data_IF_853830387656
#
_entry.id   IF_853830387656
#
_cell.length_a   1.000
_cell.length_b   1.000
_cell.length_c   1.000
_cell.angle_alpha   90.00
_cell.angle_beta   90.00
_cell.angle_gamma   90.00
#
_symmetry.space_group_name_H-M   'P 1'
#
loop_
_entity.id
_entity.type
_entity.pdbx_description
1 polymer ?
#
# COMPACT_ATOMS: atom_id res chain seq x y z
N UNK A 1 -51.43 -67.32 -32.81
CA UNK A 1 -50.41 -66.92 -32.22
C UNK A 1 -50.30 -66.02 -32.87
N UNK A 2 -50.57 -64.97 -32.37
CA UNK A 2 -49.70 -63.21 -32.22
C UNK A 2 -49.25 -62.42 -31.17
N UNK A 3 -47.47 -62.04 -31.76
CA UNK A 3 -47.12 -62.20 -30.16
C UNK A 3 -47.23 -60.57 -30.17
N UNK A 4 -47.57 -60.51 -28.97
CA UNK A 4 -47.71 -59.18 -28.39
C UNK A 4 -46.38 -58.44 -27.72
N UNK A 5 -45.09 -57.65 -28.25
CA UNK A 5 -44.05 -57.43 -27.82
C UNK A 5 -44.26 -56.47 -26.91
N UNK A 6 -43.96 -56.95 -25.51
CA UNK A 6 -43.91 -55.94 -24.64
C UNK A 6 -43.11 -55.20 -24.30
N UNK A 7 -42.96 -54.03 -24.88
CA UNK A 7 -41.34 -53.18 -24.61
C UNK A 7 -41.62 -52.34 -23.66
N UNK A 8 -40.79 -52.78 -22.85
CA UNK A 8 -40.51 -52.37 -21.55
C UNK A 8 -39.76 -50.92 -21.85
N UNK A 9 -41.15 -50.14 -21.06
CA UNK A 9 -40.34 -48.65 -21.20
C UNK A 9 -39.15 -48.51 -20.34
N UNK A 10 -38.29 -48.28 -20.00
CA UNK A 10 -37.16 -47.96 -19.18
C UNK A 10 -37.50 -46.44 -18.75
N UNK A 11 -37.83 -46.64 -17.12
CA UNK A 11 -38.32 -45.20 -16.77
C UNK A 11 -36.39 -44.63 -16.84
N UNK A 12 -36.75 -43.80 -17.85
CA UNK A 12 -35.63 -42.22 -17.96
C UNK A 12 -35.33 -41.38 -16.11
N UNK A 13 -35.32 -41.67 -15.59
CA UNK A 13 -35.28 -40.82 -14.56
C UNK A 13 -34.86 -39.72 -14.80
N UNK A 14 -35.52 -38.46 -15.24
CA UNK A 14 -35.15 -36.80 -15.09
C UNK A 14 -34.41 -36.89 -14.22
N UNK A 15 -33.36 -36.58 -13.25
CA UNK A 15 -33.03 -36.22 -12.44
C UNK A 15 -33.56 -34.23 -12.39
N UNK A 16 -34.51 -34.59 -11.26
CA UNK A 16 -35.02 -33.17 -10.88
C UNK A 16 -33.54 -32.26 -10.66
N UNK A 17 -32.83 -31.42 -11.43
CA UNK A 17 -32.08 -30.72 -10.95
C UNK A 17 -32.96 -30.03 -10.71
N UNK A 18 -33.61 -29.26 -9.78
CA UNK A 18 -34.08 -27.96 -9.37
C UNK A 18 -33.14 -27.07 -9.49
N UNK A 19 -32.80 -25.94 -10.55
CA UNK A 19 -31.91 -25.03 -10.86
C UNK A 19 -32.19 -24.53 -9.22
N UNK A 20 -31.41 -24.12 -8.29
CA UNK A 20 -31.26 -23.83 -7.33
C UNK A 20 -31.61 -21.89 -7.63
N UNK A 21 -32.28 -21.58 -7.62
CA UNK A 21 -32.14 -20.03 -8.18
C UNK A 21 -31.90 -19.51 -6.96
N UNK A 22 -30.69 -19.14 -7.18
CA UNK A 22 -30.02 -18.10 -6.33
C UNK A 22 -30.77 -17.16 -5.72
N UNK A 23 -31.46 -17.18 -4.90
CA UNK A 23 -32.83 -15.70 -4.62
C UNK A 23 -31.91 -14.83 -4.29
N UNK A 24 -31.83 -14.40 -5.37
CA UNK A 24 -30.79 -12.56 -4.39
C UNK A 24 -31.19 -12.35 -3.64
N UNK A 25 -30.74 -11.83 -2.77
CA UNK A 25 -31.38 -10.82 -1.32
C UNK A 25 -30.91 -9.96 -1.28
N UNK A 26 -31.37 -8.61 -0.41
CA UNK A 26 -31.08 -7.54 -0.32
C UNK A 26 -30.50 -7.73 1.37
N UNK A 27 -29.23 -7.60 1.76
CA UNK A 27 -28.61 -7.51 3.15
C UNK A 27 -28.18 -5.93 3.36
N UNK A 28 -28.79 -5.48 4.35
CA UNK A 28 -28.44 -3.79 4.73
C UNK A 28 -27.91 -4.25 6.44
N UNK A 29 -27.27 -2.70 6.44
CA UNK A 29 -26.52 -2.66 7.90
C UNK A 29 -26.03 -1.65 7.64
N UNK A 30 -25.15 -1.24 8.88
CA UNK A 30 -24.33 -0.20 9.37
C UNK A 30 -22.77 -1.12 9.48
N UNK A 31 -21.80 -0.12 9.23
CA UNK A 31 -20.53 -0.47 9.55
C UNK A 31 -20.18 0.84 10.25
N UNK A 32 -19.63 0.47 11.45
CA UNK A 32 -19.24 1.22 12.89
C UNK A 32 -17.68 1.12 12.93
N UNK A 33 -16.94 2.03 13.55
CA UNK A 33 -15.71 1.99 14.14
C UNK A 33 -15.43 1.52 15.36
N UNK A 34 -14.45 0.11 15.88
CA UNK A 34 -14.69 -0.35 16.95
C UNK A 34 -14.51 0.90 18.59
N UNK A 35 -13.72 1.38 17.66
CA UNK A 35 -13.34 3.07 19.44
C UNK A 35 -14.27 3.56 19.18
N UNK A 36 -14.86 4.27 18.77
CA UNK A 36 -15.86 5.76 18.47
C UNK A 36 -17.49 5.65 18.45
N UNK A 37 -17.32 3.94 18.00
CA UNK A 37 -19.15 3.88 17.07
C UNK A 37 -19.84 4.81 16.25
N UNK A 38 -18.34 5.48 15.65
CA UNK A 38 -19.35 6.20 14.29
C UNK A 38 -19.23 5.34 13.20
N UNK A 39 -20.32 5.71 12.52
CA UNK A 39 -20.42 5.35 11.16
C UNK A 39 -19.07 5.51 10.04
N UNK A 40 -18.74 4.81 9.74
CA UNK A 40 -17.35 5.00 8.34
C UNK A 40 -18.36 4.37 7.30
N UNK A 41 -17.89 6.11 6.49
CA UNK A 41 -18.13 6.04 4.98
C UNK A 41 -16.99 5.67 3.99
N UNK A 42 -17.55 4.99 3.00
CA UNK A 42 -16.54 4.62 1.85
C UNK A 42 -15.89 3.03 2.56
N UNK A 43 -16.30 2.32 3.29
CA UNK A 43 -16.09 1.43 3.33
C UNK A 43 -16.35 0.21 1.88
N UNK A 44 -15.55 -0.77 1.86
CA UNK A 44 -15.55 -1.40 0.62
C UNK A 44 -16.46 -2.57 0.87
N UNK A 45 -17.84 -3.51 0.75
CA UNK A 45 -18.37 -4.39 0.96
C UNK A 45 -18.10 -4.96 -0.31
N UNK A 46 -17.73 -5.88 -0.34
CA UNK A 46 -17.60 -6.83 -1.52
C UNK A 46 -18.49 -8.29 -0.68
N UNK A 47 -19.08 -9.05 -2.01
CA UNK A 47 -19.04 -10.85 -1.58
C UNK A 47 -18.14 -11.27 -2.09
N UNK A 48 -17.60 -12.10 -1.37
CA UNK A 48 -16.57 -12.88 -1.85
C UNK A 48 -16.92 -14.18 -2.71
N UNK A 49 -15.84 -14.24 -4.32
CA UNK A 49 -16.11 -14.97 -5.19
C UNK A 49 -16.97 -14.48 -6.27
N UNK A 50 -17.57 -13.24 -6.07
CA UNK A 50 -18.54 -12.49 -6.86
C UNK A 50 -17.99 -11.26 -7.02
N UNK A 51 -18.59 -10.85 -8.44
CA UNK A 51 -18.29 -9.32 -8.51
C UNK A 51 -19.23 -8.02 -7.82
N UNK A 52 -19.99 -8.67 -7.12
CA UNK A 52 -21.00 -8.12 -6.52
C UNK A 52 -20.19 -7.30 -5.16
N UNK A 53 -20.25 -5.57 -5.48
CA UNK A 53 -19.94 -4.91 -4.27
C UNK A 53 -20.50 -3.73 -3.96
N UNK A 54 -20.45 -3.22 -2.99
CA UNK A 54 -21.37 -1.67 -2.61
C UNK A 54 -20.32 -0.90 -1.70
N UNK A 55 -20.51 0.62 -1.51
CA UNK A 55 -19.64 1.28 -0.78
C UNK A 55 -20.96 1.95 0.50
N UNK A 56 -20.26 1.71 1.30
CA UNK A 56 -20.89 2.57 2.45
C UNK A 56 -21.06 4.30 2.39
N UNK A 57 -22.22 4.58 3.06
CA UNK A 57 -22.64 5.69 2.42
C UNK A 57 -22.03 6.88 3.84
N UNK A 58 -22.23 8.25 4.05
CA UNK A 58 -21.67 9.00 5.25
C UNK A 58 -22.37 9.05 6.54
N UNK A 59 -23.42 7.97 6.63
CA UNK A 59 -24.00 7.34 7.94
C UNK A 59 -22.88 6.11 7.98
N UNK A 60 -22.50 5.86 6.94
CA UNK A 60 -21.72 4.33 7.20
C UNK A 60 -22.82 2.79 7.00
N UNK A 61 -24.14 3.80 6.33
CA UNK A 61 -24.96 2.59 6.23
C UNK A 61 -24.25 1.68 4.64
N UNK A 62 -24.63 0.81 3.87
CA UNK A 62 -24.71 -0.16 2.99
C UNK A 62 -26.29 -1.38 2.42
N UNK A 63 -26.25 -1.38 1.64
CA UNK A 63 -27.19 -2.50 1.02
C UNK A 63 -26.55 -3.06 -0.10
N UNK A 64 -26.48 -4.39 -0.35
CA UNK A 64 -25.73 -5.65 -1.17
C UNK A 64 -26.65 -6.47 -1.10
N UNK A 65 -26.84 -6.68 -2.64
CA UNK A 65 -27.59 -7.90 -2.75
C UNK A 65 -26.73 -9.66 -3.10
N UNK A 66 -26.82 -10.18 -2.37
CA UNK A 66 -26.06 -11.73 -2.11
C UNK A 66 -27.03 -12.11 -2.96
N UNK A 67 -26.53 -13.81 -3.33
CA UNK A 67 -26.72 -14.42 -4.43
C UNK A 67 -27.30 -15.67 -3.69
N UNK A 68 -26.36 -16.09 -2.00
CA UNK A 68 -26.80 -16.69 -1.41
C UNK A 68 -26.68 -16.23 0.12
N UNK A 69 -27.23 -17.46 0.99
CA UNK A 69 -27.29 -16.99 2.49
C UNK A 69 -25.64 -17.61 3.26
N UNK A 70 -25.21 -18.29 2.74
CA UNK A 70 -23.93 -18.65 2.56
C UNK A 70 -22.94 -17.92 2.29
N UNK A 71 -23.08 -16.74 1.09
CA UNK A 71 -22.28 -15.92 0.70
C UNK A 71 -21.50 -15.17 2.27
N UNK A 72 -20.14 -15.48 1.51
CA UNK A 72 -19.25 -14.11 2.88
C UNK A 72 -19.03 -12.68 2.50
N UNK A 73 -19.11 -12.50 3.07
CA UNK A 73 -19.54 -10.33 3.03
C UNK A 73 -17.97 -9.88 3.47
N UNK A 74 -17.14 -9.34 2.45
CA UNK A 74 -15.79 -8.81 3.11
C UNK A 74 -15.94 -7.53 2.98
N UNK A 75 -15.37 -6.70 4.25
CA UNK A 75 -15.44 -5.34 4.50
C UNK A 75 -14.25 -4.93 5.00
N UNK A 76 -14.25 -3.72 3.83
CA UNK A 76 -12.66 -3.58 3.76
C UNK A 76 -12.25 -2.04 3.30
N UNK A 77 -11.96 -1.45 4.17
CA UNK A 77 -11.13 0.34 3.98
C UNK A 77 -9.79 0.39 5.07
N UNK A 78 -9.18 1.33 4.25
CA UNK A 78 -7.73 1.79 4.11
C UNK A 78 -7.66 1.89 5.93
N UNK A 79 -6.24 1.42 6.80
CA UNK A 79 -6.38 2.01 8.24
C UNK A 79 -6.75 1.27 8.73
N UNK A 80 -7.80 -0.02 8.21
CA UNK A 80 -8.91 -1.06 8.98
C UNK A 80 -8.69 -2.29 8.99
N UNK A 81 -8.70 -3.11 9.75
CA UNK A 81 -8.70 -4.40 9.59
C UNK A 81 -9.67 -4.91 8.52
N UNK A 82 -9.35 -5.95 7.97
CA UNK A 82 -10.56 -6.32 6.51
C UNK A 82 -11.47 -7.77 7.77
N UNK A 83 -12.62 -7.67 7.42
CA UNK A 83 -13.39 -8.36 8.33
C UNK A 83 -14.32 -8.76 7.57
N UNK A 84 -14.34 -10.53 7.61
CA UNK A 84 -15.35 -11.29 6.84
C UNK A 84 -16.63 -12.02 7.41
N UNK A 85 -17.56 -11.77 7.33
CA UNK A 85 -18.77 -12.42 7.76
C UNK A 85 -19.51 -12.98 6.40
N UNK A 86 -20.21 -14.13 7.44
CA UNK A 86 -21.23 -15.14 6.74
C UNK A 86 -22.35 -14.23 6.61
N UNK A 87 -23.61 -14.22 5.69
CA UNK A 87 -24.75 -13.57 5.55
C UNK A 87 -25.38 -14.64 6.79
N UNK A 88 -25.20 -15.63 6.62
CA UNK A 88 -26.55 -16.27 7.22
C UNK A 88 -27.74 -16.27 6.69
N UNK A 89 -28.84 -16.43 8.05
CA UNK A 89 -30.21 -15.91 7.99
C UNK A 89 -30.56 -14.69 7.90
N UNK A 90 -29.78 -13.37 8.49
CA UNK A 90 -30.24 -12.41 8.52
C UNK A 90 -29.82 -11.34 7.85
N UNK A 91 -31.25 -10.65 7.24
CA UNK A 91 -31.10 -9.19 5.97
C UNK A 91 -30.21 -8.56 6.70
N UNK A 92 -29.98 -8.33 8.08
CA UNK A 92 -29.10 -7.26 8.77
C UNK A 92 -28.26 -7.44 9.29
N UNK A 93 -27.17 -7.48 8.90
CA UNK A 93 -25.78 -7.12 9.70
C UNK A 93 -24.68 -6.01 9.71
N UNK A 94 -24.76 -5.62 11.13
CA UNK A 94 -24.19 -4.58 11.36
C UNK A 94 -22.68 -4.54 11.84
N UNK A 95 -21.75 -3.99 11.65
CA UNK A 95 -20.06 -4.82 11.59
C UNK A 95 -19.34 -3.39 11.77
N UNK A 96 -18.65 -3.78 12.85
CA UNK A 96 -17.85 -2.85 14.06
C UNK A 96 -16.39 -3.37 13.15
N UNK A 97 -15.74 -2.90 12.83
CA UNK A 97 -14.35 -2.55 12.40
C UNK A 97 -13.69 -2.10 13.25
N UNK A 98 -12.45 -2.92 13.40
CA UNK A 98 -11.50 -2.31 14.33
C UNK A 98 -9.91 -1.29 13.42
N UNK A 99 -9.37 -0.58 13.80
CA UNK A 99 -8.38 0.27 13.54
C UNK A 99 -7.51 -0.44 13.03
N UNK A 100 -6.59 -0.46 11.92
CA UNK A 100 -4.85 -1.52 11.81
C UNK A 100 -4.05 -0.09 11.90
N UNK A 101 -3.60 -0.24 13.47
CA UNK A 101 -2.75 0.82 13.73
C UNK A 101 -1.39 0.01 13.27
N UNK A 102 -1.38 -1.26 12.85
CA UNK A 102 -0.30 -2.25 12.27
C UNK A 102 0.16 -1.56 11.13
N UNK A 103 -0.29 -1.32 9.92
CA UNK A 103 -0.41 -1.03 8.86
C UNK A 103 0.53 -0.01 8.82
N UNK A 104 0.89 1.23 9.69
CA UNK A 104 1.45 2.40 9.27
C UNK A 104 3.35 1.66 9.28
N UNK A 105 4.02 1.04 9.49
CA UNK A 105 4.84 0.33 9.60
C UNK A 105 5.86 -0.06 8.38
N UNK A 106 4.85 -0.92 7.10
CA UNK A 106 4.93 -2.03 6.34
C UNK A 106 5.36 -1.27 4.98
N UNK A 107 6.39 -0.55 4.74
CA UNK A 107 7.23 -0.20 3.52
C UNK A 107 8.53 0.52 4.05
N UNK A 108 9.49 -0.24 4.10
CA UNK A 108 10.60 0.03 3.74
C UNK A 108 11.75 -1.12 3.22
N UNK A 109 10.58 -0.93 1.66
CA UNK A 109 11.41 -1.98 1.03
C UNK A 109 12.61 -1.26 -0.27
N UNK A 110 13.81 -1.20 0.46
CA UNK A 110 14.44 -0.78 -0.64
C UNK A 110 15.72 -2.39 -0.72
N UNK A 111 14.45 -2.60 -1.87
CA UNK A 111 15.04 -3.86 -2.48
C UNK A 111 16.15 -2.96 -3.67
N UNK A 112 17.30 -2.97 -3.36
CA UNK A 112 18.60 -3.11 -4.33
C UNK A 112 18.94 -4.14 -4.50
N UNK A 113 19.01 -5.09 -5.24
CA UNK A 113 19.43 -6.58 -5.30
C UNK A 113 21.07 -6.75 -4.74
N UNK A 114 21.07 -7.93 -4.33
CA UNK A 114 22.84 -8.36 -4.35
C UNK A 114 23.29 -7.94 -5.37
N UNK A 115 24.26 -7.10 -5.61
CA UNK A 115 25.51 -7.07 -6.52
C UNK A 115 26.00 -8.42 -6.41
N UNK A 116 26.60 -9.41 -7.61
CA UNK A 116 26.93 -9.88 -7.74
C UNK A 116 28.55 -10.14 -7.88
N UNK A 117 29.24 -10.79 -6.63
CA UNK A 117 30.61 -10.35 -6.10
C UNK A 117 31.19 -11.12 -7.90
N UNK A 118 32.06 -10.37 -8.58
CA UNK A 118 32.88 -10.82 -9.61
C UNK A 118 33.00 -9.83 -10.73
N UNK A 119 33.97 -8.57 -10.15
CA UNK A 119 35.16 -8.20 -11.45
C UNK A 119 36.15 -7.75 -10.41
N UNK A 120 36.95 -8.26 -9.70
CA UNK A 120 38.09 -8.01 -9.44
C UNK A 120 39.42 -7.88 -10.52
N UNK A 121 39.08 -6.55 -11.65
CA UNK A 121 40.26 -6.19 -11.81
C UNK A 121 40.20 -4.64 -11.21
N UNK A 122 41.23 -3.70 -10.57
CA UNK A 122 41.36 -2.31 -9.82
C UNK A 122 41.99 -2.69 -8.53
N UNK A 123 42.75 -2.45 -8.94
CA UNK A 123 43.92 -3.03 -7.05
C UNK A 123 43.11 -2.06 -6.29
N UNK A 124 42.79 -2.58 -5.11
CA UNK A 124 42.57 -1.32 -4.31
C UNK A 124 42.77 -2.16 -3.08
N UNK A 125 44.17 -2.23 -2.41
CA UNK A 125 44.72 -2.27 -1.75
C UNK A 125 44.34 -1.76 -0.30
N UNK A 126 43.71 -2.88 0.48
CA UNK A 126 43.24 -2.07 2.13
C UNK A 126 43.67 -2.16 3.09
N UNK A 127 44.10 -0.85 3.12
CA UNK A 127 44.54 0.64 4.04
C UNK A 127 43.80 0.05 5.20
N UNK A 128 44.48 -0.82 6.08
CA UNK A 128 43.95 -0.90 7.36
C UNK A 128 43.61 0.70 8.60
N UNK A 129 42.61 1.10 8.95
CA UNK A 129 42.80 2.31 9.36
C UNK A 129 43.60 2.17 11.43
N UNK A 130 45.00 1.75 11.08
CA UNK A 130 45.64 1.98 12.25
C UNK A 130 46.89 2.61 11.54
N UNK A 131 47.03 3.32 10.46
CA UNK A 131 47.93 4.24 9.90
C UNK A 131 47.86 5.97 9.64
N UNK A 132 46.69 6.28 10.28
CA UNK A 132 46.42 7.36 10.45
C UNK A 132 46.00 8.61 11.55
N UNK A 133 46.57 8.12 12.52
CA UNK A 133 46.79 8.67 13.69
C UNK A 133 47.97 10.00 13.37
N UNK A 134 49.30 9.96 12.23
CA UNK A 134 50.14 10.29 12.71
C UNK A 134 50.49 11.78 11.40
N UNK A 135 49.09 11.96 10.66
CA UNK A 135 49.20 12.36 9.87
C UNK A 135 48.50 13.27 10.33
N UNK A 136 48.43 15.01 10.42
CA UNK A 136 47.92 16.37 10.71
C UNK A 136 47.49 16.73 9.28
N UNK A 137 46.61 16.59 8.24
CA UNK A 137 46.18 17.24 7.25
C UNK A 137 44.87 17.96 7.24
N UNK A 138 45.22 19.30 7.56
CA UNK A 138 44.02 20.62 7.62
C UNK A 138 43.32 20.52 6.72
N UNK A 139 43.02 19.79 5.79
CA UNK A 139 41.76 19.91 4.60
C UNK A 139 42.08 18.86 4.12
N UNK A 140 41.05 17.61 3.32
CA UNK A 140 41.01 16.67 2.55
C UNK A 140 40.89 17.13 1.29
N UNK A 141 40.73 18.60 1.10
CA UNK A 141 40.24 19.08 -0.18
C UNK A 141 41.55 19.16 -0.95
N UNK A 142 42.27 19.32 -0.47
CA UNK A 142 43.95 19.49 -1.10
C UNK A 142 44.60 18.23 -2.13
N UNK A 143 43.91 16.94 -1.05
CA UNK A 143 44.73 15.73 -1.35
C UNK A 143 43.99 15.29 -2.41
N UNK A 144 43.10 15.41 -2.84
CA UNK A 144 42.40 15.58 -4.20
C UNK A 144 42.90 16.33 -5.29
N UNK A 145 44.12 17.65 -4.82
CA UNK A 145 44.00 18.21 -5.77
C UNK A 145 46.06 17.48 -7.05
N UNK A 146 45.34 16.83 -7.81
CA UNK A 146 46.54 16.52 -8.79
C UNK A 146 46.88 14.82 -9.01
N UNK A 147 45.53 14.35 -8.20
CA UNK A 147 45.75 12.58 -8.36
C UNK A 147 44.39 12.36 -9.26
N UNK A 148 43.93 13.16 -10.08
CA UNK A 148 42.93 12.53 -10.92
C UNK A 148 42.75 13.66 -12.32
N UNK A 149 42.88 13.04 -13.29
CA UNK A 149 43.29 14.36 -14.75
C UNK A 149 42.09 14.78 -14.82
N UNK A 150 41.87 16.20 -15.09
CA UNK A 150 40.65 17.30 -15.35
C UNK A 150 40.01 17.51 -14.10
N UNK A 151 40.80 17.29 -12.85
CA UNK A 151 39.82 18.40 -11.88
C UNK A 151 40.39 19.73 -11.71
N UNK A 152 39.49 20.33 -11.87
CA UNK A 152 39.70 21.93 -11.80
C UNK A 152 38.82 22.38 -10.43
N UNK A 153 39.76 22.53 -9.47
CA UNK A 153 39.20 23.30 -8.39
C UNK A 153 38.38 24.65 -8.77
N UNK A 154 37.42 25.28 -8.95
CA UNK A 154 37.16 26.75 -9.12
C UNK A 154 36.84 27.20 -7.41
N UNK A 155 38.21 27.70 -7.03
CA UNK A 155 37.83 28.61 -5.81
C UNK A 155 36.80 29.24 -6.41
N UNK A 156 35.41 29.22 -5.17
CA UNK A 156 34.17 30.22 -5.44
C UNK A 156 35.29 31.19 -4.40
N UNK A 157 35.59 32.21 -5.37
CA UNK A 157 35.88 33.35 -4.87
C UNK A 157 35.22 34.00 -3.53
N UNK A 158 35.64 34.46 -2.26
CA UNK A 158 35.11 34.72 -1.56
C UNK A 158 34.88 36.31 -1.70
N UNK A 159 34.89 37.37 -2.69
CA UNK A 159 33.84 38.03 -2.69
C UNK A 159 32.52 38.28 -2.69
N UNK A 160 31.71 37.39 -2.46
CA UNK A 160 30.61 37.45 -2.59
C UNK A 160 30.15 38.05 -0.93
N UNK A 161 30.73 37.86 0.12
CA UNK A 161 30.47 38.19 1.44
C UNK A 161 30.82 39.76 1.52
N UNK A 162 31.55 39.89 1.11
CA UNK A 162 32.08 41.82 1.08
C UNK A 162 31.31 42.49 0.62
N UNK A 163 30.66 41.94 -0.48
CA UNK A 163 29.22 42.75 -1.95
C UNK A 163 27.82 42.70 -0.99
N UNK A 164 27.96 41.42 0.27
CA UNK A 164 26.86 42.08 0.37
C UNK A 164 26.25 42.84 1.90
N UNK A 165 27.79 43.00 2.34
CA UNK A 165 27.83 43.57 3.44
C UNK A 165 28.07 44.84 2.83
N UNK A 166 28.78 44.94 2.02
CA UNK A 166 28.80 46.79 1.51
C UNK A 166 27.13 47.54 1.50
N UNK A 167 26.31 46.39 0.86
CA UNK A 167 25.21 46.92 0.25
C UNK A 167 24.03 47.36 1.58
N UNK A 168 24.24 46.53 2.58
CA UNK A 168 23.75 45.84 4.06
C UNK A 168 23.99 47.78 4.66
N UNK A 169 25.12 48.14 4.80
CA UNK A 169 25.59 49.46 5.40
C UNK A 169 25.49 50.57 4.75
N UNK A 170 25.20 50.00 3.29
CA UNK A 170 24.61 51.21 2.45
C UNK A 170 23.26 52.03 2.01
N UNK A 171 22.27 50.54 2.59
CA UNK A 171 21.15 51.09 2.57
C UNK A 171 20.82 51.33 4.19
N UNK A 172 21.47 51.05 5.18
CA UNK A 172 21.53 51.31 6.52
C UNK A 172 21.38 52.74 6.28
N UNK A 173 22.63 53.00 5.95
CA UNK A 173 23.29 54.87 5.79
C UNK A 173 22.37 56.00 5.50
N UNK A 174 21.45 55.43 4.41
CA UNK A 174 20.03 55.85 3.65
C UNK A 174 19.07 56.23 4.41
N UNK A 175 18.77 55.62 5.22
CA UNK A 175 17.48 55.48 6.20
C UNK A 175 17.66 56.27 7.33
N UNK A 176 19.07 57.34 7.78
CA UNK A 176 19.38 57.65 8.69
C UNK A 176 19.29 59.26 8.35
N UNK A 177 18.89 59.82 7.26
CA UNK A 177 18.79 61.33 7.02
C UNK A 177 17.08 61.96 6.70
#
# INVERSE_FOLDING_TARGET
>A
MIAFMVFSMTNVGYANTNPTIEQNRTVTGSVVSAEDNMGIPGVNVIVKGTSTGAVTDFDGNYSITVPSNSSVISFSYIGYVTKEITVGSNAQINVSLESDVAALDEVVVVGYGSAKKETLTGAVEQIKAEAFEDLAVGSPALALQGRTPGLVVTRASSRLVTKMLIFLLEVHLLLME
#
